data_IF_924109529538
#
_entry.id   IF_924109529538
#
_cell.length_a   1.000
_cell.length_b   1.000
_cell.length_c   1.000
_cell.angle_alpha   90.00
_cell.angle_beta   90.00
_cell.angle_gamma   90.00
#
_symmetry.space_group_name_H-M   'P 1'
#
loop_
_entity.id
_entity.type
_entity.pdbx_description
1 polymer ?
#
# COMPACT_ATOMS: atom_id res chain seq x y z
N UNK A 1 -11.91 14.23 -8.07
CA UNK A 1 -11.40 13.63 -6.82
C UNK A 1 -9.45 13.12 -7.34
N UNK A 2 -8.80 13.60 -6.39
CA UNK A 2 -7.04 13.98 -6.53
C UNK A 2 -6.60 12.55 -6.18
N UNK A 3 -6.18 11.65 -6.94
CA UNK A 3 -5.39 10.70 -6.65
C UNK A 3 -3.80 10.53 -5.76
N UNK A 4 -3.41 10.00 -4.45
CA UNK A 4 -2.60 10.77 -3.92
C UNK A 4 -1.46 9.26 -4.11
N UNK A 5 -0.24 9.74 -4.86
CA UNK A 5 0.87 8.77 -5.82
C UNK A 5 1.68 8.23 -4.42
N UNK A 6 1.57 6.76 -4.26
CA UNK A 6 2.84 6.54 -3.09
C UNK A 6 3.39 5.23 -3.89
N UNK A 7 4.56 5.08 -2.99
CA UNK A 7 5.30 3.85 -3.49
C UNK A 7 5.05 2.75 -2.92
N UNK A 8 5.55 1.68 -3.85
CA UNK A 8 4.46 0.39 -3.47
C UNK A 8 4.75 -0.30 -1.88
N UNK A 9 5.94 0.21 -1.57
CA UNK A 9 5.89 0.18 0.15
C UNK A 9 5.16 0.57 0.71
N UNK A 10 5.04 2.47 0.46
CA UNK A 10 3.82 2.87 1.21
C UNK A 10 1.95 2.56 0.59
N UNK A 11 1.66 1.42 -0.06
CA UNK A 11 0.98 1.13 -0.41
C UNK A 11 1.03 -0.19 0.14
N UNK A 12 1.62 -0.86 0.60
CA UNK A 12 1.78 -2.01 1.05
C UNK A 12 1.40 -2.24 2.53
N UNK A 13 2.39 -0.88 2.92
CA UNK A 13 1.69 -0.75 4.65
C UNK A 13 0.81 0.24 5.29
N UNK A 14 0.53 0.69 3.97
CA UNK A 14 -1.29 1.51 4.60
C UNK A 14 -1.97 0.30 4.35
N UNK A 15 -2.22 -0.88 3.33
CA UNK A 15 -3.00 -1.57 3.17
C UNK A 15 -2.79 -2.71 4.45
N UNK A 16 -1.53 -3.00 5.12
CA UNK A 16 -1.50 -3.77 5.94
C UNK A 16 -2.08 -3.12 7.41
N UNK A 17 -1.89 -1.73 7.57
CA UNK A 17 -2.54 -1.14 8.42
C UNK A 17 -4.21 -1.44 8.94
N UNK A 18 -4.66 -0.96 7.64
CA UNK A 18 -6.22 -0.26 7.30
C UNK A 18 -6.35 -2.29 7.85
N UNK A 19 -6.33 -3.37 7.05
CA UNK A 19 -6.21 -4.85 7.54
C UNK A 19 -5.86 -4.95 8.78
N UNK A 20 -4.96 -4.88 9.20
CA UNK A 20 -4.68 -4.68 11.14
C UNK A 20 -5.45 -4.10 11.86
N UNK A 21 -6.36 -3.16 11.49
CA UNK A 21 -7.28 -2.03 12.03
C UNK A 21 -8.50 -2.79 12.11
N UNK A 22 -8.54 -3.90 10.97
CA UNK A 22 -10.12 -4.37 11.08
C UNK A 22 -10.07 -5.24 12.68
N UNK A 23 -11.79 -4.67 13.07
CA UNK A 23 -11.48 -5.59 15.11
C UNK A 23 -11.55 -6.72 14.45
N UNK A 24 -12.15 -7.41 13.23
CA UNK A 24 -12.25 -9.00 13.23
C UNK A 24 -10.81 -9.60 13.49
N UNK A 25 -9.63 -9.03 12.65
CA UNK A 25 -8.10 -9.30 12.07
C UNK A 25 -7.40 -8.85 13.65
N UNK A 26 -7.77 -8.16 14.31
CA UNK A 26 -7.21 -8.04 15.77
C UNK A 26 -7.88 -8.98 16.79
N UNK A 27 -9.36 -9.50 16.68
CA UNK A 27 -10.07 -9.97 17.77
C UNK A 27 -8.87 -11.99 17.25
N UNK A 28 -9.32 -12.38 16.34
CA UNK A 28 -8.74 -13.85 15.77
C UNK A 28 -6.73 -13.47 16.09
N UNK A 29 -6.44 -12.35 15.78
CA UNK A 29 -4.92 -12.24 16.23
C UNK A 29 -4.44 -12.38 14.47
N UNK A 30 -4.74 -12.57 13.50
CA UNK A 30 -4.94 -12.54 12.41
C UNK A 30 -3.84 -12.17 11.48
N UNK A 31 -2.61 -12.69 11.22
CA UNK A 31 -1.55 -11.49 10.58
C UNK A 31 -1.77 -12.03 8.77
N UNK A 32 -2.41 -11.30 7.96
CA UNK A 32 -2.92 -11.40 7.45
C UNK A 32 -1.67 -10.94 6.28
N UNK A 33 -0.58 -11.62 5.48
CA UNK A 33 0.18 -10.67 4.65
C UNK A 33 -0.12 -10.23 3.33
N UNK A 34 -0.05 -9.10 3.20
CA UNK A 34 0.03 -7.93 2.32
C UNK A 34 1.36 -8.11 1.29
N UNK A 35 1.15 -8.51 -0.09
CA UNK A 35 1.95 -8.69 -0.91
C UNK A 35 2.36 -6.99 -1.42
N UNK A 36 3.50 -7.18 -1.97
CA UNK A 36 3.64 -5.73 -2.43
C UNK A 36 2.98 -5.79 -3.61
N UNK A 37 2.37 -4.72 -3.87
CA UNK A 37 1.49 -4.07 -5.36
C UNK A 37 2.64 -4.36 -6.08
N UNK A 38 2.15 -4.39 -7.49
CA UNK A 38 2.60 -4.52 -8.47
C UNK A 38 2.36 -3.51 -9.71
N UNK A 39 2.93 -2.61 -10.23
CA UNK A 39 2.23 -1.86 -11.47
C UNK A 39 1.79 -2.37 -12.39
N UNK A 40 0.25 -2.21 -13.07
CA UNK A 40 -0.32 -2.75 -14.41
C UNK A 40 -0.69 -1.45 -14.85
N UNK A 41 -1.30 -2.07 -15.75
CA UNK A 41 -1.94 -1.21 -16.58
C UNK A 41 -3.17 -0.27 -16.16
N UNK A 42 -3.35 1.30 -16.45
CA UNK A 42 -4.52 1.90 -15.07
C UNK A 42 -5.99 1.28 -15.70
N UNK A 43 -6.52 0.51 -14.77
CA UNK A 43 -7.90 0.07 -15.14
C UNK A 43 -9.09 0.99 -15.65
N UNK A 44 -10.06 0.21 -15.97
CA UNK A 44 -11.39 1.74 -15.82
C UNK A 44 -11.79 2.62 -14.73
N UNK A 45 -10.94 2.30 -13.71
CA UNK A 45 -11.01 3.09 -12.04
C UNK A 45 -9.40 3.99 -12.65
N UNK A 46 -9.25 3.70 -13.09
CA UNK A 46 -7.61 4.82 -13.04
C UNK A 46 -6.69 4.66 -12.36
N UNK A 47 -6.70 2.90 -11.70
CA UNK A 47 -5.63 2.42 -10.68
C UNK A 47 -4.76 1.47 -11.71
N UNK A 48 -3.05 2.05 -11.20
CA UNK A 48 -2.59 1.29 -12.39
C UNK A 48 -1.67 0.49 -11.46
N UNK A 49 -2.12 -0.11 -10.24
CA UNK A 49 -1.58 -1.13 -9.68
C UNK A 49 -2.63 -2.18 -8.90
N UNK A 50 -2.02 -3.39 -8.62
CA UNK A 50 -2.61 -4.52 -8.35
C UNK A 50 -1.89 -5.31 -7.33
N UNK A 51 -2.73 -6.06 -6.23
CA UNK A 51 -2.32 -7.08 -5.59
C UNK A 51 -2.95 -8.24 -6.06
N UNK A 52 -1.90 -9.26 -6.47
CA UNK A 52 -2.44 -10.52 -6.93
C UNK A 52 -2.05 -11.59 -5.09
N UNK A 53 -2.85 -12.64 -4.78
CA UNK A 53 -2.23 -13.55 -3.50
C UNK A 53 -1.93 -12.95 -2.43
N UNK A 54 -2.84 -12.26 -1.70
CA UNK A 54 -3.35 -12.04 -0.09
C UNK A 54 -2.77 -13.60 0.86
N UNK A 55 -1.85 -13.71 1.67
CA UNK A 55 -1.57 -14.84 2.13
C UNK A 55 -2.82 -15.05 3.63
N UNK A 56 -3.02 -15.65 3.78
CA UNK A 56 -3.75 -16.36 5.09
C UNK A 56 -5.14 -15.63 4.98
N UNK A 57 -5.91 -15.22 3.88
CA UNK A 57 -7.32 -14.83 3.60
C UNK A 57 -8.54 -15.51 3.67
N UNK A 58 -8.71 -16.68 4.60
CA UNK A 58 -9.29 -17.83 4.59
C UNK A 58 -10.63 -16.93 5.43
N UNK A 59 -11.90 -16.44 5.18
CA UNK A 59 -12.68 -15.80 6.01
C UNK A 59 -12.96 -14.35 5.97
N UNK A 60 -11.77 -13.59 5.55
CA UNK A 60 -11.41 -11.61 5.38
C UNK A 60 -11.75 -11.44 4.47
N UNK A 61 -11.40 -12.45 2.80
CA UNK A 61 -11.68 -11.94 1.65
C UNK A 61 -12.38 -10.53 1.16
N UNK A 62 -13.68 -10.98 1.95
CA UNK A 62 -14.87 -9.57 1.34
C UNK A 62 -14.00 -7.99 2.08
N UNK A 63 -13.50 -8.24 3.58
CA UNK A 63 -13.09 -7.21 4.07
C UNK A 63 -11.92 -6.37 3.86
N UNK A 64 -11.29 -7.42 3.26
CA UNK A 64 -9.81 -7.11 2.83
C UNK A 64 -9.72 -6.42 1.35
N UNK A 65 -10.87 -7.42 0.29
CA UNK A 65 -10.92 -6.72 -0.79
C UNK A 65 -11.53 -5.17 -0.85
N UNK A 66 -12.22 -4.65 0.25
CA UNK A 66 -13.15 -3.55 0.43
C UNK A 66 -11.89 -2.81 0.69
N UNK A 67 -11.21 -3.02 1.93
CA UNK A 67 -9.81 -1.78 2.28
C UNK A 67 -8.72 -1.60 1.02
N UNK A 68 -9.04 -3.09 0.39
CA UNK A 68 -8.15 -2.89 -1.42
C UNK A 68 -9.05 -1.79 -1.82
N UNK A 69 -9.86 -1.91 -2.63
CA UNK A 69 -10.64 -1.24 -3.58
C UNK A 69 -10.65 0.26 -3.21
N UNK A 70 -11.00 0.10 -1.82
CA UNK A 70 -10.49 1.96 -1.12
C UNK A 70 -9.51 2.34 -1.11
N UNK A 71 -8.42 1.84 -0.99
CA UNK A 71 -7.08 2.10 -1.41
C UNK A 71 -6.52 2.34 -2.68
N UNK A 72 -7.06 1.53 -3.70
CA UNK A 72 -7.01 1.59 -5.53
C UNK A 72 -7.89 2.83 -5.50
N UNK A 73 -9.05 3.63 -5.08
CA UNK A 73 -9.31 4.29 -5.27
C UNK A 73 -8.73 5.90 -4.99
N UNK A 74 -8.15 6.18 -3.62
CA UNK A 74 -7.31 7.10 -2.87
C UNK A 74 -5.87 7.15 -3.67
N UNK A 75 -5.68 6.15 -3.67
CA UNK A 75 -3.96 5.88 -4.12
C UNK A 75 -3.82 5.47 -5.68
N UNK A 76 -2.72 5.80 -6.23
CA UNK A 76 -1.53 5.56 -7.44
C UNK A 76 -0.58 4.90 -6.70
N UNK A 77 -0.21 4.01 -7.85
CA UNK A 77 2.00 3.35 -7.39
C UNK A 77 2.41 4.40 -8.11
N UNK A 78 3.49 5.09 -7.51
CA UNK A 78 3.87 5.86 -8.30
C UNK A 78 5.46 4.82 -8.66
N UNK A 79 5.26 5.21 -10.48
CA UNK A 79 6.29 4.70 -11.38
C UNK A 79 7.40 5.42 -10.58
N UNK A 80 7.93 6.31 -9.43
CA UNK A 80 9.26 7.01 -9.47
C UNK A 80 9.53 6.09 -8.22
N UNK A 81 10.41 5.39 -8.88
CA UNK A 81 11.25 4.20 -7.49
C UNK A 81 12.60 4.77 -7.05
N UNK A 82 12.39 6.36 -6.90
CA UNK A 82 13.60 7.59 -6.60
C UNK A 82 12.48 8.56 -5.90
N UNK A 83 12.42 7.96 -4.75
CA UNK A 83 12.12 9.15 -3.76
C UNK A 83 12.75 8.75 -2.32
N UNK A 84 13.18 7.76 -1.81
CA UNK A 84 13.95 7.52 -0.72
C UNK A 84 15.21 7.84 -0.31
N UNK A 85 16.08 8.22 -1.66
CA UNK A 85 17.27 8.34 -1.11
C UNK A 85 17.64 10.36 -1.35
N UNK A 86 16.75 10.96 -1.59
CA UNK A 86 16.46 12.55 -1.47
C UNK A 86 16.30 13.18 -0.14
N UNK A 87 15.80 11.87 0.80
CA UNK A 87 15.52 12.67 2.57
C UNK A 87 16.71 12.38 3.53
N UNK A 88 18.11 11.88 2.84
CA UNK A 88 19.32 11.67 3.38
C UNK A 88 20.19 12.73 2.78
N UNK A 89 19.76 13.62 1.87
CA UNK A 89 20.26 14.51 1.66
C UNK A 89 20.96 15.96 2.18
N UNK A 90 20.60 16.07 3.24
CA UNK A 90 21.75 17.40 4.02
C UNK A 90 21.89 17.05 5.01
N UNK A 91 23.08 16.71 5.19
CA UNK A 91 24.27 16.79 6.46
C UNK A 91 25.42 17.24 6.08
N UNK A 92 25.52 18.97 5.76
CA UNK A 92 26.72 19.13 5.61
C UNK A 92 27.65 19.57 7.13
N UNK A 93 28.75 18.30 7.34
CA UNK A 93 29.44 18.62 8.24
C UNK A 93 29.91 20.42 7.85
N UNK A 94 29.64 21.45 8.00
CA UNK A 94 30.75 22.47 8.04
C UNK A 94 31.55 22.63 9.00
N UNK A 95 32.52 21.81 8.96
CA UNK A 95 34.01 22.19 9.85
C UNK A 95 34.53 23.47 9.06
N UNK A 96 34.97 24.39 9.83
CA UNK A 96 35.47 25.45 9.87
C UNK A 96 36.22 26.04 11.29
#
# INVERSE_FOLDING_TARGET
>A
MIRKTRTASQLQDEVSRRIQRLQEVVDEGVKIRVPRPQLQEPDATGCNWDIKHFGNLGGYQRDVAAIVAAVRKEFNLSTEEKDLNSLFGDATPTAE
#
